data_IF_860466850590
#
_entry.id   IF_860466850590
#
_cell.length_a   1.000
_cell.length_b   1.000
_cell.length_c   1.000
_cell.angle_alpha   90.00
_cell.angle_beta   90.00
_cell.angle_gamma   90.00
#
_symmetry.space_group_name_H-M   'P 1'
#
loop_
_entity.id
_entity.type
_entity.pdbx_description
1 polymer ?
#
# COMPACT_ATOMS: atom_id res chain seq x y z
N UNK A 1 -11.66 1.31 10.55
CA UNK A 1 -10.48 0.99 11.43
C UNK A 1 -9.55 1.33 10.96
N UNK A 2 -8.26 1.56 11.00
CA UNK A 2 -7.53 1.47 10.93
C UNK A 2 -6.32 1.08 10.23
N UNK A 3 -5.49 1.13 9.15
CA UNK A 3 -4.57 0.31 8.30
C UNK A 3 -3.54 -0.09 9.93
N UNK A 4 -3.34 -1.23 10.01
CA UNK A 4 -2.24 -1.63 11.29
C UNK A 4 -1.45 -2.70 10.17
N UNK A 5 -0.54 -3.09 10.89
CA UNK A 5 0.91 -3.37 10.50
C UNK A 5 0.61 -4.42 9.57
N UNK A 6 -0.50 -5.23 10.21
CA UNK A 6 -0.75 -6.78 8.88
C UNK A 6 -0.89 -5.67 7.62
N UNK A 7 -1.63 -5.29 7.31
CA UNK A 7 -1.96 -4.72 5.90
C UNK A 7 -0.78 -3.81 5.57
N UNK A 8 0.06 -3.20 6.00
CA UNK A 8 0.98 -2.99 5.53
C UNK A 8 2.03 -3.72 5.19
N UNK A 9 2.83 -4.90 5.92
CA UNK A 9 3.36 -5.91 5.94
C UNK A 9 2.78 -6.79 4.37
N UNK A 10 1.45 -6.53 4.34
CA UNK A 10 0.75 -7.21 2.94
C UNK A 10 1.11 -6.30 1.70
N UNK A 11 0.68 -5.08 2.14
CA UNK A 11 1.01 -3.95 0.54
C UNK A 11 2.86 -4.39 0.27
N UNK A 12 3.31 -4.18 1.56
CA UNK A 12 4.47 -4.32 0.84
C UNK A 12 5.15 -5.58 -0.08
N UNK A 13 4.46 -6.74 0.66
CA UNK A 13 4.76 -7.78 -0.08
C UNK A 13 4.07 -7.39 -1.43
N UNK A 14 3.03 -7.08 -1.59
CA UNK A 14 2.57 -7.09 -2.73
C UNK A 14 3.49 -5.87 -4.07
N UNK A 15 3.80 -5.18 -3.41
CA UNK A 15 4.77 -4.12 -4.01
C UNK A 15 5.84 -4.34 -4.69
N UNK A 16 6.00 -5.88 -4.04
CA UNK A 16 7.63 -6.41 -4.40
C UNK A 16 7.04 -7.34 -5.61
N UNK A 17 6.11 -7.60 -5.66
CA UNK A 17 5.65 -7.86 -6.94
C UNK A 17 5.21 -7.29 -8.19
N UNK A 18 4.46 -7.45 -9.34
CA UNK A 18 4.19 -7.10 -10.23
C UNK A 18 3.19 -6.09 -10.30
N UNK A 19 2.41 -6.55 -8.98
CA UNK A 19 0.76 -5.61 -9.11
C UNK A 19 1.25 -4.17 -9.22
N UNK A 20 0.13 -3.60 -9.46
CA UNK A 20 0.12 -2.17 -9.71
C UNK A 20 -0.75 -1.65 -8.43
N UNK A 21 -0.58 -0.46 -7.94
CA UNK A 21 -0.78 -0.24 -6.59
C UNK A 21 -2.40 0.03 -6.88
N UNK A 22 -2.88 0.21 -8.06
CA UNK A 22 -4.51 0.32 -8.08
C UNK A 22 -5.18 -0.84 -7.28
N UNK A 23 -3.96 -2.11 -7.95
CA UNK A 23 -5.12 -3.53 -7.84
C UNK A 23 -4.32 -3.67 -6.27
N UNK A 24 -3.48 -3.56 -5.66
CA UNK A 24 -2.89 -3.41 -4.56
C UNK A 24 -3.85 -3.12 -3.32
N UNK A 25 -4.54 -1.93 -3.92
CA UNK A 25 -5.21 -1.03 -2.89
C UNK A 25 -6.90 -1.91 -3.02
N UNK A 26 -7.31 -2.02 -3.88
CA UNK A 26 -8.44 -3.12 -3.99
C UNK A 26 -8.16 -4.55 -3.57
N UNK A 27 -7.20 -4.94 -3.61
CA UNK A 27 -6.87 -6.57 -3.18
C UNK A 27 -7.04 -5.96 -1.29
N UNK A 28 -6.96 -5.05 -0.28
CA UNK A 28 -6.78 -5.04 0.60
C UNK A 28 -8.07 -4.25 1.03
N UNK A 29 -8.72 -4.30 0.72
CA UNK A 29 -10.27 -3.76 0.72
C UNK A 29 -10.45 -2.22 0.44
N UNK A 30 -9.28 -1.63 0.39
CA UNK A 30 -9.68 0.15 -0.07
C UNK A 30 -10.65 -0.40 -1.41
N UNK A 31 -11.91 0.93 -0.86
CA UNK A 31 -12.83 1.32 -2.30
C UNK A 31 -11.59 2.36 -3.31
N UNK A 32 -10.66 3.17 -2.84
CA UNK A 32 -9.72 4.24 -3.75
C UNK A 32 -8.61 4.09 -3.65
N UNK A 33 -8.01 3.81 -4.47
CA UNK A 33 -6.49 3.75 -4.41
C UNK A 33 -5.78 4.94 -3.87
N UNK A 34 -6.25 6.24 -4.11
CA UNK A 34 -5.73 7.63 -3.10
C UNK A 34 -5.97 7.55 -1.91
N UNK A 35 -6.99 6.54 -0.97
CA UNK A 35 -6.94 5.89 0.50
C UNK A 35 -5.87 5.64 0.14
N UNK A 36 -5.66 4.13 -0.30
CA UNK A 36 -4.92 3.48 0.71
C UNK A 36 -3.76 4.19 0.63
N UNK A 37 -3.13 4.91 -0.46
CA UNK A 37 -1.68 5.48 -0.49
C UNK A 37 -1.47 6.44 0.89
N UNK A 38 -2.96 6.83 1.23
CA UNK A 38 -2.49 7.79 2.52
C UNK A 38 -2.22 6.96 3.76
N UNK A 39 -3.07 5.93 3.81
CA UNK A 39 -3.18 5.23 5.13
C UNK A 39 -1.62 4.31 4.68
N UNK A 40 -1.23 4.33 3.11
CA UNK A 40 0.42 3.50 3.83
C UNK A 40 1.27 4.50 3.59
N UNK A 41 1.77 5.95 3.53
CA UNK A 41 2.48 6.67 3.72
C UNK A 41 1.90 6.70 5.26
N UNK A 42 0.83 7.20 5.85
CA UNK A 42 0.99 7.59 7.42
C UNK A 42 1.55 5.93 8.34
N UNK A 43 1.43 4.51 8.03
CA UNK A 43 2.20 3.92 8.28
C UNK A 43 3.76 3.49 7.95
N UNK A 44 4.12 3.70 7.01
CA UNK A 44 5.49 3.31 6.29
C UNK A 44 5.79 4.51 6.49
N UNK A 45 5.40 5.68 6.40
CA UNK A 45 6.12 6.92 6.21
C UNK A 45 6.57 7.35 4.79
N UNK A 46 6.09 6.25 3.88
CA UNK A 46 6.53 7.32 2.65
C UNK A 46 5.23 6.34 1.28
N UNK A 47 5.05 7.39 0.59
CA UNK A 47 3.72 6.06 -0.16
C UNK A 47 4.59 5.42 -1.11
N UNK A 48 3.50 4.15 -1.74
CA UNK A 48 3.52 2.72 -1.91
C UNK A 48 3.94 3.16 -2.93
N UNK A 49 4.08 4.29 -3.93
CA UNK A 49 5.34 4.52 -5.42
C UNK A 49 6.46 4.96 -5.11
N UNK A 50 6.85 5.91 -3.81
CA UNK A 50 8.15 5.89 -3.82
C UNK A 50 8.75 4.57 -3.63
N UNK A 51 7.88 4.10 -2.43
CA UNK A 51 8.57 3.11 -1.64
C UNK A 51 8.84 2.28 -3.03
N UNK A 52 8.35 2.01 -4.02
CA UNK A 52 8.42 0.98 -5.00
C UNK A 52 9.82 0.96 -5.64
N UNK A 53 9.68 2.68 -5.79
CA UNK A 53 10.88 2.94 -6.60
C UNK A 53 12.04 3.26 -5.92
N UNK A 54 12.17 2.94 -4.59
CA UNK A 54 13.36 3.12 -3.75
C UNK A 54 13.98 1.84 -3.83
N UNK A 55 12.98 0.68 -4.18
CA UNK A 55 13.58 -0.83 -4.00
C UNK A 55 15.38 -0.96 -4.64
#
# INVERSE_FOLDING_TARGET
>A
QMVDEARSKRAISLLEHSDTITQIAYELGFSDPAHFSRAFKRVVGISPRDYRQKR
#
